data_IF_543681752752
#
_entry.id   IF_543681752752
#
_cell.length_a   1.000
_cell.length_b   1.000
_cell.length_c   1.000
_cell.angle_alpha   90.00
_cell.angle_beta   90.00
_cell.angle_gamma   90.00
#
_symmetry.space_group_name_H-M   'P 1'
#
loop_
_entity.id
_entity.type
_entity.pdbx_description
1 polymer ?
#
# COMPACT_ATOMS: atom_id res chain seq x y z
N UNK A 1 13.68 17.67 -7.22
CA UNK A 1 13.28 16.86 -6.31
C UNK A 1 12.05 16.18 -5.54
N UNK A 2 11.05 16.93 -5.39
CA UNK A 2 9.77 16.42 -5.47
C UNK A 2 9.01 15.76 -6.57
N UNK A 3 8.76 15.98 -7.71
CA UNK A 3 8.68 15.10 -8.53
C UNK A 3 9.68 13.77 -8.43
N UNK A 4 10.74 13.46 -8.17
CA UNK A 4 11.74 12.23 -8.11
C UNK A 4 10.90 11.66 -7.38
N UNK A 5 10.93 12.09 -6.00
CA UNK A 5 10.07 11.39 -4.86
C UNK A 5 8.69 11.14 -5.07
N UNK A 6 7.34 11.74 -5.81
CA UNK A 6 6.65 11.56 -6.65
C UNK A 6 6.35 10.36 -7.32
N UNK A 7 7.62 10.51 -8.05
CA UNK A 7 7.64 9.31 -9.49
C UNK A 7 8.03 7.75 -8.36
N UNK A 8 8.90 8.03 -7.55
CA UNK A 8 9.57 6.72 -7.37
C UNK A 8 8.24 6.20 -5.81
N UNK A 9 7.96 7.03 -5.50
CA UNK A 9 6.44 6.99 -4.38
C UNK A 9 5.62 6.05 -5.34
N UNK A 10 4.78 6.46 -6.56
CA UNK A 10 4.06 6.16 -7.10
C UNK A 10 4.66 4.56 -8.17
N UNK A 11 5.55 4.58 -8.33
CA UNK A 11 6.22 3.38 -9.00
C UNK A 11 6.27 2.22 -7.36
N UNK A 12 7.06 2.76 -6.70
CA UNK A 12 6.46 1.67 -5.50
C UNK A 12 5.52 1.35 -5.73
N UNK A 13 4.41 2.12 -5.36
CA UNK A 13 3.15 1.66 -5.12
C UNK A 13 2.32 0.88 -5.76
N UNK A 14 2.72 1.00 -6.86
CA UNK A 14 2.16 0.24 -8.42
C UNK A 14 2.38 -0.96 -8.28
N UNK A 15 3.79 -1.71 -8.14
CA UNK A 15 4.80 -2.62 -7.77
C UNK A 15 3.80 -3.34 -6.58
N UNK A 16 3.82 -2.63 -5.49
CA UNK A 16 3.51 -3.03 -3.95
C UNK A 16 1.72 -3.56 -4.47
N UNK A 17 1.08 -3.21 -5.25
CA UNK A 17 -0.21 -3.58 -5.32
C UNK A 17 -0.08 -4.77 -6.45
N UNK A 18 0.52 -4.46 -7.50
CA UNK A 18 1.16 -6.05 -8.14
C UNK A 18 1.20 -6.95 -7.27
N UNK A 19 2.32 -6.59 -6.23
CA UNK A 19 2.61 -8.02 -5.09
C UNK A 19 1.41 -8.32 -4.77
N UNK A 20 0.80 -8.03 -3.98
CA UNK A 20 -0.15 -8.09 -3.59
C UNK A 20 -1.31 -8.64 -4.09
N UNK A 21 -1.57 -8.35 -4.95
CA UNK A 21 -2.56 -9.54 -6.25
C UNK A 21 -2.12 -10.13 -6.30
N UNK A 22 -1.07 -10.40 -6.51
CA UNK A 22 -0.22 -12.13 -6.97
C UNK A 22 -0.37 -12.91 -5.81
N UNK A 23 0.22 -12.66 -4.28
CA UNK A 23 0.10 -12.80 -3.34
C UNK A 23 -1.17 -13.41 -3.16
N UNK A 24 -2.43 -12.76 -3.24
CA UNK A 24 -3.69 -12.75 -2.87
C UNK A 24 -4.09 -13.91 -4.13
N UNK A 25 -4.04 -14.47 -5.28
CA UNK A 25 -4.14 -14.84 -6.31
C UNK A 25 -3.23 -16.73 -5.49
N UNK A 26 -1.59 -16.54 -5.32
CA UNK A 26 -1.54 -17.60 -4.60
C UNK A 26 -2.35 -17.83 -3.33
N UNK A 27 -2.80 -17.47 -2.38
CA UNK A 27 -3.36 -17.75 -1.27
C UNK A 27 -4.44 -18.16 -1.45
N UNK A 28 -5.72 -17.74 -2.44
CA UNK A 28 -6.74 -18.45 -2.51
C UNK A 28 -6.45 -19.85 -3.33
N UNK A 29 -5.65 -19.95 -4.30
CA UNK A 29 -5.23 -21.52 -4.65
C UNK A 29 -4.95 -22.64 -3.72
N UNK A 30 -3.88 -22.02 -2.72
CA UNK A 30 -3.23 -22.86 -1.66
C UNK A 30 -3.93 -23.01 -0.67
N UNK A 31 -4.64 -22.36 0.07
CA UNK A 31 -5.50 -22.19 0.98
C UNK A 31 -7.25 -22.28 0.96
N UNK A 32 -7.88 -23.79 1.54
CA UNK A 32 -9.00 -24.13 1.43
C UNK A 32 -10.28 -23.04 1.90
N UNK A 33 -9.45 -22.93 3.45
CA UNK A 33 -10.03 -21.92 4.67
C UNK A 33 -10.90 -20.72 3.64
N UNK A 34 -12.09 -20.35 3.62
CA UNK A 34 -12.35 -19.26 3.24
C UNK A 34 -12.50 -17.83 4.25
N UNK A 35 -12.01 -17.93 6.01
CA UNK A 35 -12.09 -17.28 7.08
C UNK A 35 -10.25 -16.90 7.22
N UNK A 36 -9.50 -17.40 6.73
CA UNK A 36 -8.43 -17.61 7.33
C UNK A 36 -7.89 -16.46 5.62
N UNK A 37 -8.22 -17.08 4.37
CA UNK A 37 -8.49 -16.17 3.07
C UNK A 37 -8.33 -14.52 3.44
N UNK A 38 -9.75 -14.37 4.06
CA UNK A 38 -10.52 -12.69 4.28
C UNK A 38 -9.67 -12.21 5.33
N UNK A 39 -9.37 -12.80 6.36
CA UNK A 39 -8.90 -12.11 7.89
C UNK A 39 -6.91 -11.85 6.92
N UNK A 40 -6.59 -12.85 6.03
CA UNK A 40 -4.89 -12.49 5.58
C UNK A 40 -5.45 -10.82 5.00
N UNK A 41 -6.60 -10.97 3.29
CA UNK A 41 -7.06 -9.75 3.01
C UNK A 41 -7.04 -8.22 3.78
N UNK A 42 -8.17 -9.09 4.86
CA UNK A 42 -8.11 -7.43 5.53
C UNK A 42 -7.15 -6.63 5.93
N UNK A 43 -6.13 -7.62 6.49
CA UNK A 43 -4.74 -7.25 7.30
C UNK A 43 -3.93 -6.58 6.36
N UNK A 44 -4.15 -6.99 5.30
CA UNK A 44 -3.18 -6.75 3.80
C UNK A 44 -3.67 -5.49 3.37
N UNK A 45 -4.90 -5.06 3.47
CA UNK A 45 -5.90 -3.63 3.58
C UNK A 45 -5.66 -2.76 4.40
N UNK A 46 -5.66 -3.19 5.20
CA UNK A 46 -5.40 -2.22 6.82
C UNK A 46 -4.20 -1.50 6.53
N UNK A 47 -2.98 -2.42 6.66
CA UNK A 47 -1.53 -2.25 6.34
C UNK A 47 -1.35 -1.35 5.44
N UNK A 48 -1.67 -1.77 3.86
CA UNK A 48 -1.44 -0.93 2.91
C UNK A 48 -2.27 0.10 3.04
N UNK A 49 -3.43 0.46 3.47
CA UNK A 49 -4.26 1.68 2.99
C UNK A 49 -3.70 2.47 4.72
N UNK A 50 -2.64 2.28 5.95
CA UNK A 50 -2.21 2.83 6.60
C UNK A 50 -0.82 3.36 5.98
N UNK A 51 -0.52 2.83 5.40
CA UNK A 51 1.15 2.65 5.02
C UNK A 51 1.05 4.16 3.65
N UNK A 52 0.07 3.84 2.66
CA UNK A 52 -0.37 4.99 1.67
C UNK A 52 -0.99 6.50 2.43
N UNK A 53 -1.79 6.03 3.59
CA UNK A 53 -1.81 7.29 4.06
C UNK A 53 -0.45 8.39 4.75
N UNK A 54 0.15 7.60 5.53
CA UNK A 54 1.19 7.67 6.44
C UNK A 54 2.37 8.43 5.02
N UNK A 55 2.23 8.06 4.02
CA UNK A 55 3.26 8.24 2.71
C UNK A 55 2.78 9.58 2.34
N UNK A 56 0.94 9.58 2.20
CA UNK A 56 0.59 10.80 1.47
C UNK A 56 0.92 12.15 2.79
N UNK A 57 0.44 11.98 3.65
CA UNK A 57 0.78 12.85 4.59
C UNK A 57 2.45 13.21 4.84
N UNK A 58 3.54 12.92 4.29
CA UNK A 58 4.74 13.07 4.15
C UNK A 58 5.12 13.78 2.87
N UNK A 59 4.37 13.48 1.87
CA UNK A 59 4.33 13.90 0.80
C UNK A 59 3.84 15.43 0.02
N UNK A 60 2.58 15.41 0.93
CA UNK A 60 1.42 16.53 0.90
C UNK A 60 1.40 17.20 1.76
N UNK A 61 2.33 17.19 3.18
CA UNK A 61 2.74 18.09 4.13
C UNK A 61 2.75 19.63 3.57
N UNK A 62 1.99 20.21 3.85
CA UNK A 62 2.49 22.13 3.58
C UNK A 62 3.51 22.22 4.11
N UNK A 63 4.33 23.17 3.65
CA UNK A 63 5.14 23.80 4.35
C UNK A 63 4.86 24.54 5.74
N UNK A 64 6.23 24.85 6.64
CA UNK A 64 5.81 25.48 7.89
C UNK A 64 5.01 27.20 7.89
N UNK A 65 4.30 27.33 7.68
CA UNK A 65 3.64 29.19 7.64
C UNK A 65 5.28 29.81 8.39
N UNK A 66 5.94 30.31 7.54
CA UNK A 66 6.83 31.81 7.64
C UNK A 66 6.12 32.55 8.49
N UNK A 67 6.17 32.85 10.01
CA UNK A 67 5.62 34.12 10.40
C UNK A 67 6.69 34.87 10.81
#
# INVERSE_FOLDING_TARGET
>A
MKGAVKSVFGFFWAVSTAFLAYLAYIIVQTEHNPAIIWGWLVLCGLTFAGATLLASTVLFAAPPREE
#
